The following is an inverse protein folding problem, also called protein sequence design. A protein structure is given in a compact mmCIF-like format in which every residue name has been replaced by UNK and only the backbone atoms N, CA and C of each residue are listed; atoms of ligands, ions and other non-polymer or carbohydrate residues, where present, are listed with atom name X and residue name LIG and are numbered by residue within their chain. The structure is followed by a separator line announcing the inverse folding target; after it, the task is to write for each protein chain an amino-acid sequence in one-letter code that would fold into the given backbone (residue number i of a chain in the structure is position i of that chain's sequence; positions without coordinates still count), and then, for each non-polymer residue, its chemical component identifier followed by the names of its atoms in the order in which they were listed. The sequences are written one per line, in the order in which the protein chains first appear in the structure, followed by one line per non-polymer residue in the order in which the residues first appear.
data_IF_868108035849
#
_entry.id   IF_868108035849
#
_cell.length_a   1.000
_cell.length_b   1.000
_cell.length_c   1.000
_cell.angle_alpha   90.00
_cell.angle_beta   90.00
_cell.angle_gamma   90.00
#
_symmetry.space_group_name_H-M   'P 1'
#
loop_
_entity.id
_entity.type
_entity.pdbx_description
1 polymer ?
#
# COMPACT_ATOMS: atom_id res chain seq x y z
N UNK A 1 40.51 -13.15 37.83
CA UNK A 1 38.99 -12.59 37.89
C UNK A 1 38.00 -12.62 36.85
N UNK A 2 37.25 -13.58 36.70
CA UNK A 2 36.33 -13.12 35.70
C UNK A 2 35.11 -13.15 36.34
N UNK A 3 33.79 -11.99 35.86
CA UNK A 3 32.99 -12.14 36.50
C UNK A 3 31.74 -12.40 35.25
N UNK A 4 31.27 -13.72 35.21
CA UNK A 4 30.20 -13.53 34.63
C UNK A 4 28.88 -12.87 34.71
N UNK A 5 28.38 -12.10 34.38
CA UNK A 5 26.78 -12.13 34.32
C UNK A 5 26.07 -13.17 34.28
N UNK A 6 25.11 -13.25 35.12
CA UNK A 6 24.16 -14.01 34.77
C UNK A 6 23.41 -13.64 33.81
N UNK A 7 23.15 -14.18 32.67
CA UNK A 7 21.86 -14.23 31.54
C UNK A 7 20.42 -13.94 32.66
N UNK A 8 19.93 -12.46 32.39
CA UNK A 8 18.93 -12.27 32.87
C UNK A 8 17.45 -13.71 31.87
N UNK A 9 17.23 -14.28 32.63
CA UNK A 9 16.11 -15.06 32.30
C UNK A 9 14.94 -14.15 31.71
N UNK A 10 14.65 -14.17 30.52
CA UNK A 10 13.48 -13.33 30.02
C UNK A 10 12.33 -13.98 30.64
N UNK A 11 11.87 -13.59 31.76
CA UNK A 11 10.39 -13.68 32.42
C UNK A 11 9.20 -13.15 31.02
N UNK A 12 9.06 -13.78 30.43
CA UNK A 12 8.18 -13.39 29.31
C UNK A 12 7.16 -13.82 29.92
N UNK A 13 6.56 -12.24 30.02
CA UNK A 13 5.15 -12.66 31.15
C UNK A 13 4.08 -12.94 30.32
N UNK A 14 3.38 -14.18 30.04
CA UNK A 14 2.22 -14.44 29.36
C UNK A 14 1.47 -13.54 29.04
N UNK A 15 1.24 -13.27 28.13
CA UNK A 15 -0.14 -12.20 27.25
C UNK A 15 -1.02 -12.80 27.70
N UNK A 16 -2.05 -12.31 28.78
CA UNK A 16 -3.18 -12.67 29.11
C UNK A 16 -4.19 -13.25 27.83
N UNK A 17 -5.35 -14.07 28.14
CA UNK A 17 -5.95 -14.43 27.37
C UNK A 17 -6.27 -13.20 26.25
N UNK A 18 -7.35 -12.05 26.84
CA UNK A 18 -7.64 -11.52 26.85
C UNK A 18 -6.45 -9.74 26.12
N UNK A 19 -5.27 -10.54 25.79
CA UNK A 19 -4.14 -9.24 25.73
C UNK A 19 -4.12 -8.54 23.94
N UNK A 20 -4.59 -9.13 23.02
CA UNK A 20 -4.88 -8.93 21.95
C UNK A 20 -6.62 -8.02 21.34
N UNK A 21 -7.58 -8.75 22.18
CA UNK A 21 -8.39 -7.88 22.04
C UNK A 21 -9.69 -7.00 23.85
N UNK A 22 -9.30 -6.85 24.40
CA UNK A 22 -8.98 -5.96 25.40
C UNK A 22 -8.48 -4.59 25.62
N UNK A 23 -9.28 -4.03 26.68
CA UNK A 23 -8.66 -2.43 26.93
C UNK A 23 -6.95 -1.94 26.73
N UNK A 24 -6.01 -3.14 26.81
CA UNK A 24 -4.99 -3.06 25.96
C UNK A 24 -4.54 -2.57 25.04
N UNK A 25 -5.37 -4.15 24.34
CA UNK A 25 -5.24 -3.33 23.16
C UNK A 25 -5.75 -2.71 22.38
N UNK A 26 -6.91 -1.93 23.13
CA UNK A 26 -7.45 -0.79 21.85
C UNK A 26 -6.78 0.64 22.34
N UNK A 27 -6.15 0.97 23.46
CA UNK A 27 -5.76 1.98 24.20
C UNK A 27 -4.22 1.61 23.19
N UNK A 28 -3.30 0.28 22.60
CA UNK A 28 -2.13 0.19 22.11
C UNK A 28 -2.32 0.65 20.53
N UNK A 29 -3.55 0.48 19.71
CA UNK A 29 -4.17 0.43 18.99
C UNK A 29 -5.09 1.42 17.86
N UNK A 30 -5.40 2.33 18.73
CA UNK A 30 -6.39 3.27 18.51
C UNK A 30 -5.88 4.71 18.24
N UNK A 31 -4.34 4.67 18.59
CA UNK A 31 -3.58 6.24 18.35
C UNK A 31 -2.69 5.90 16.51
N UNK A 32 -2.75 4.57 16.63
CA UNK A 32 -1.56 4.05 15.02
C UNK A 32 -2.67 4.57 14.08
N UNK A 33 -2.29 4.88 12.94
CA UNK A 33 -2.76 5.47 11.82
C UNK A 33 -2.45 4.07 10.68
N UNK A 34 -2.73 3.07 11.79
CA UNK A 34 -2.74 2.04 10.91
C UNK A 34 -3.50 0.98 11.06
N UNK A 35 -3.86 -0.05 9.57
CA UNK A 35 -4.52 -1.11 9.87
C UNK A 35 -3.85 -2.14 10.89
N UNK A 36 -4.48 -2.67 11.96
CA UNK A 36 -3.76 -4.14 12.69
C UNK A 36 -4.32 -4.77 12.75
N UNK A 37 -3.92 -5.67 12.68
CA UNK A 37 -4.73 -7.31 12.52
C UNK A 37 -3.63 -8.50 13.06
N UNK A 38 -4.54 -9.09 13.99
CA UNK A 38 -3.33 -10.42 14.20
C UNK A 38 -4.40 -11.68 13.22
N UNK A 39 -3.77 -12.44 13.38
CA UNK A 39 -4.47 -13.90 11.94
C UNK A 39 -3.73 -14.88 12.59
N UNK A 40 -4.11 -16.58 12.38
CA UNK A 40 -3.48 -17.45 12.48
C UNK A 40 -2.99 -17.87 11.24
N UNK A 41 -1.99 -19.01 11.30
CA UNK A 41 -1.58 -19.19 10.09
C UNK A 41 -2.11 -19.49 8.91
N UNK A 42 -3.48 -20.60 9.08
CA UNK A 42 -4.32 -20.20 7.86
C UNK A 42 -5.27 -19.03 7.55
N UNK A 43 -4.67 -17.96 8.09
CA UNK A 43 -5.06 -16.34 7.96
C UNK A 43 -6.93 -16.55 8.56
N UNK A 44 -7.02 -17.18 9.59
CA UNK A 44 -8.32 -16.62 10.35
C UNK A 44 -7.68 -15.59 11.99
N UNK A 45 -9.03 -14.42 11.68
CA UNK A 45 -8.54 -12.98 12.40
C UNK A 45 -8.84 -13.66 13.40
N UNK A 46 -8.32 -13.35 14.97
CA UNK A 46 -8.71 -13.30 16.05
C UNK A 46 -8.89 -12.25 16.66
N UNK A 47 -8.23 -10.54 16.13
CA UNK A 47 -7.61 -9.86 16.47
C UNK A 47 -7.64 -8.63 15.45
N UNK A 48 -8.46 -7.68 15.42
CA UNK A 48 -7.93 -6.64 14.33
C UNK A 48 -8.50 -5.16 15.14
N UNK A 49 -8.13 -4.02 14.80
CA UNK A 49 -8.43 -2.52 15.33
C UNK A 49 -9.56 -2.21 14.60
N UNK A 50 -10.17 -1.03 15.27
CA UNK A 50 -11.00 0.21 14.01
C UNK A 50 -10.89 0.49 12.65
N UNK A 51 -9.39 0.87 12.75
CA UNK A 51 -9.04 1.55 11.73
C UNK A 51 -8.98 -0.40 10.15
N UNK A 52 -8.75 -1.03 10.94
CA UNK A 52 -8.88 -2.43 9.87
C UNK A 52 -10.01 -2.71 9.62
N UNK A 53 -10.73 -2.54 10.30
CA UNK A 53 -12.26 -2.85 10.05
C UNK A 53 -13.16 -1.95 9.32
N UNK A 54 -13.10 -0.77 9.24
CA UNK A 54 -13.13 0.59 8.92
C UNK A 54 -12.56 0.60 7.14
N UNK A 55 -11.37 0.34 6.84
CA UNK A 55 -10.83 -0.15 5.64
C UNK A 55 -10.81 -1.35 5.01
N UNK A 56 -11.23 -2.31 5.74
CA UNK A 56 -12.04 -2.95 4.98
C UNK A 56 -13.75 -3.61 4.55
N UNK A 57 -14.10 -2.09 5.58
CA UNK A 57 -15.37 -2.26 5.07
C UNK A 57 -16.30 -3.29 5.68
N UNK A 58 -16.08 -3.32 7.09
CA UNK A 58 -16.58 -4.51 8.08
C UNK A 58 -17.02 -3.44 9.16
N UNK A 59 -18.20 -4.06 10.39
CA UNK A 59 -18.12 -3.84 11.27
C UNK A 59 -17.08 -4.51 12.27
N UNK A 60 -16.73 -3.06 13.12
CA UNK A 60 -15.35 -3.94 14.48
C UNK A 60 -15.97 -4.64 14.97
N UNK A 61 -17.13 -5.13 15.29
CA UNK A 61 -17.90 -6.18 15.87
C UNK A 61 -17.49 -7.29 15.04
N UNK A 62 -17.21 -7.01 13.67
CA UNK A 62 -17.57 -8.64 13.02
C UNK A 62 -16.68 -9.11 12.68
N UNK A 63 -15.16 -8.38 12.66
CA UNK A 63 -13.85 -8.36 11.85
C UNK A 63 -13.26 -9.46 12.49
N UNK A 64 -13.32 -9.66 13.59
CA UNK A 64 -12.89 -10.52 14.49
C UNK A 64 -13.66 -12.26 14.50
N UNK A 65 -12.89 -13.51 14.02
CA UNK A 65 -13.85 -14.53 13.13
C UNK A 65 -13.37 -15.02 11.72
N UNK A 66 -13.53 -13.52 11.02
CA UNK A 66 -13.65 -13.95 9.44
C UNK A 66 -12.23 -14.60 9.11
N UNK A 67 -11.50 -14.94 7.94
CA UNK A 67 -10.70 -15.25 7.08
C UNK A 67 -10.10 -13.79 6.60
N UNK A 68 -8.95 -13.83 6.16
CA UNK A 68 -8.45 -13.01 4.87
C UNK A 68 -9.28 -13.10 4.00
N UNK A 69 -9.99 -14.25 3.90
CA UNK A 69 -10.32 -14.64 2.13
C UNK A 69 -11.90 -14.10 2.46
N UNK A 70 -12.29 -13.43 3.58
CA UNK A 70 -13.71 -13.04 3.58
C UNK A 70 -13.51 -11.39 2.96
N UNK A 71 -12.54 -10.59 3.67
CA UNK A 71 -12.02 -9.51 3.56
C UNK A 71 -11.58 -8.60 1.76
N UNK A 72 -11.19 -9.73 1.10
CA UNK A 72 -10.05 -9.87 -0.15
C UNK A 72 -10.30 -10.51 -1.05
N UNK A 73 -10.12 -10.04 -2.30
CA UNK A 73 -10.48 -10.92 -3.60
C UNK A 73 -9.67 -11.92 -3.39
N UNK A 74 -10.15 -13.32 -3.81
CA UNK A 74 -9.64 -14.29 -4.10
C UNK A 74 -8.11 -14.31 -4.50
N UNK A 75 -7.77 -13.84 -5.38
CA UNK A 75 -6.21 -14.01 -5.62
C UNK A 75 -5.43 -13.22 -4.97
N UNK A 76 -5.68 -12.03 -4.59
CA UNK A 76 -5.62 -11.65 -3.61
C UNK A 76 -5.05 -12.28 -1.82
N UNK A 77 -5.93 -12.21 -1.76
CA UNK A 77 -6.51 -13.68 -0.30
C UNK A 77 -5.53 -14.55 -0.55
N UNK A 78 -5.28 -15.43 -1.65
CA UNK A 78 -4.03 -16.23 -2.02
C UNK A 78 -2.80 -16.01 -1.87
N UNK A 79 -2.93 -15.16 -2.18
CA UNK A 79 -1.26 -14.99 -2.02
C UNK A 79 -0.85 -14.32 -0.76
N UNK A 80 -2.00 -13.88 0.25
CA UNK A 80 -1.86 -12.99 1.24
C UNK A 80 -1.64 -13.75 2.37
N UNK A 81 -2.32 -15.12 2.01
CA UNK A 81 -2.33 -16.54 3.18
C UNK A 81 -1.51 -17.21 2.61
N UNK A 82 -0.53 -17.52 1.85
CA UNK A 82 0.65 -18.22 1.20
C UNK A 82 1.82 -16.85 2.15
N UNK A 83 1.79 -15.84 1.87
CA UNK A 83 2.82 -15.19 2.69
C UNK A 83 2.81 -14.95 4.82
N UNK A 84 1.19 -14.94 5.19
CA UNK A 84 0.87 -15.42 6.19
C UNK A 84 1.18 -16.46 7.17
N UNK A 85 1.08 -17.76 6.03
CA UNK A 85 1.12 -19.20 6.31
C UNK A 85 3.16 -19.97 6.74
N UNK A 86 3.93 -18.91 5.51
CA UNK A 86 5.53 -18.88 5.65
C UNK A 86 5.77 -17.94 7.06
N UNK A 87 5.28 -16.83 7.32
CA UNK A 87 5.63 -16.27 8.54
C UNK A 87 5.31 -17.29 9.47
N UNK A 88 4.21 -17.62 9.83
CA UNK A 88 4.11 -18.62 10.94
C UNK A 88 4.41 -20.13 11.12
N UNK A 89 4.92 -19.91 9.95
CA UNK A 89 6.23 -21.70 10.56
C UNK A 89 7.53 -21.17 10.83
N UNK A 90 7.74 -19.91 11.22
CA UNK A 90 8.89 -19.16 11.84
C UNK A 90 10.27 -18.74 10.81
N UNK A 91 9.01 -18.12 9.26
CA UNK A 91 9.52 -17.01 8.63
C UNK A 91 10.05 -15.97 9.00
N UNK A 92 11.65 -15.25 9.04
CA UNK A 92 11.94 -13.97 8.94
C UNK A 92 10.28 -12.76 8.65
N UNK A 93 9.64 -12.67 9.56
CA UNK A 93 8.65 -11.65 8.79
C UNK A 93 8.57 -10.94 7.76
N UNK A 94 8.15 -9.92 6.63
CA UNK A 94 8.38 -9.17 5.98
C UNK A 94 7.41 -8.36 5.51
N UNK A 95 7.44 -7.14 4.64
CA UNK A 95 7.05 -6.30 4.56
C UNK A 95 6.23 -6.57 3.26
N UNK A 96 5.09 -6.45 2.72
CA UNK A 96 4.20 -6.64 1.60
C UNK A 96 3.69 -5.56 1.08
N UNK A 97 4.37 -4.83 -0.12
CA UNK A 97 4.01 -3.53 -0.63
C UNK A 97 2.64 -4.04 -1.61
N UNK A 98 2.19 -3.34 -2.17
CA UNK A 98 0.84 -3.43 -2.79
C UNK A 98 -0.41 -2.29 -2.97
N UNK A 99 -1.14 -2.97 -3.59
CA UNK A 99 -2.63 -1.89 -3.51
C UNK A 99 -3.77 -2.91 -3.31
N UNK A 100 -3.91 -2.35 -2.27
CA UNK A 100 -5.18 -3.24 -1.42
C UNK A 100 -6.23 -2.09 -1.54
N UNK A 101 -7.99 -2.74 -2.18
CA UNK A 101 -8.81 -1.57 -2.18
C UNK A 101 -8.87 -0.43 -2.51
N UNK A 102 -7.71 -0.37 -3.65
CA UNK A 102 -8.13 1.22 -4.00
C UNK A 102 -6.79 1.69 -3.33
N UNK A 103 -5.88 1.24 -2.45
CA UNK A 103 -4.68 2.09 -1.44
C UNK A 103 -3.39 1.49 -1.79
N UNK A 104 -2.48 2.17 -1.41
CA UNK A 104 -0.94 1.62 -1.49
C UNK A 104 -0.97 1.23 -0.33
N UNK A 105 -0.55 0.20 -0.23
CA UNK A 105 -0.19 -0.39 1.19
C UNK A 105 1.22 -0.82 1.30
N UNK A 106 1.94 -0.96 2.88
CA UNK A 106 2.85 -1.28 3.28
C UNK A 106 2.44 -2.39 4.10
N UNK A 107 2.34 -3.41 4.05
CA UNK A 107 2.11 -4.40 5.64
C UNK A 107 3.14 -5.85 6.25
N UNK A 108 3.28 -5.13 6.89
CA UNK A 108 4.15 -5.65 7.66
C UNK A 108 3.24 -7.08 8.62
N UNK A 109 4.15 -8.34 8.08
CA UNK A 109 3.57 -8.96 8.42
C UNK A 109 5.09 -9.97 9.73
N UNK A 110 4.90 -10.14 10.73
CA UNK A 110 5.76 -10.56 11.89
C UNK A 110 5.14 -11.76 12.61
N UNK A 111 5.56 -12.97 12.95
CA UNK A 111 5.47 -13.79 14.21
C UNK A 111 4.97 -12.50 15.33
N UNK A 112 4.00 -12.85 16.17
CA UNK A 112 3.73 -12.43 16.73
C UNK A 112 4.53 -13.02 18.34
N UNK A 113 5.62 -12.37 18.74
CA UNK A 113 6.62 -13.14 19.64
C UNK A 113 5.98 -13.84 20.82
N UNK A 114 6.36 -14.75 21.52
CA UNK A 114 5.56 -15.76 22.04
C UNK A 114 4.50 -16.61 21.56
N UNK A 115 3.96 -16.42 20.48
CA UNK A 115 3.18 -17.58 19.32
C UNK A 115 3.72 -18.07 18.62
N UNK A 116 3.32 -19.31 18.37
CA UNK A 116 4.26 -20.08 17.68
C UNK A 116 3.07 -20.39 15.81
N UNK A 117 2.28 -19.37 15.87
CA UNK A 117 0.84 -19.84 15.13
C UNK A 117 0.01 -18.40 14.70
N UNK A 118 0.37 -17.28 15.59
CA UNK A 118 0.34 -16.00 15.36
C UNK A 118 0.55 -15.06 14.29
N UNK A 119 0.87 -14.43 13.36
CA UNK A 119 0.80 -13.19 12.52
C UNK A 119 0.52 -12.08 12.79
N UNK A 120 1.28 -11.32 13.42
CA UNK A 120 0.77 -9.75 13.29
C UNK A 120 0.82 -8.96 11.77
N UNK A 121 -0.33 -8.53 11.58
CA UNK A 121 -0.13 -7.27 10.31
C UNK A 121 -0.23 -6.12 10.83
N UNK A 122 0.50 -4.96 9.78
CA UNK A 122 0.59 -4.09 10.31
C UNK A 122 0.61 -3.30 9.22
N UNK A 123 -0.47 -2.80 8.84
CA UNK A 123 -0.77 -2.23 7.50
C UNK A 123 -0.71 -0.54 6.75
N UNK A 124 -0.89 0.20 6.86
CA UNK A 124 -0.79 1.77 6.36
C UNK A 124 0.21 2.46 5.06
N UNK A 125 -0.20 3.54 4.50
CA UNK A 125 0.49 3.60 3.48
C UNK A 125 1.75 4.07 3.75
N UNK A 126 2.34 3.85 4.90
CA UNK A 126 4.33 4.05 4.92
C UNK A 126 3.88 3.30 6.08
N UNK A 127 5.09 2.03 6.00
CA UNK A 127 6.00 1.34 7.46
C UNK A 127 6.97 2.19 7.30
N UNK A 128 7.54 2.35 8.61
CA UNK A 128 8.99 3.28 9.11
C UNK A 128 10.18 2.56 7.85
N UNK A 129 10.24 3.60 7.41
CA UNK A 129 11.08 3.58 6.49
C UNK A 129 12.80 2.23 6.92
N UNK A 130 13.17 2.15 7.96
CA UNK A 130 13.97 1.47 8.65
C UNK A 130 13.78 0.40 9.18
N UNK A 131 12.51 -0.54 8.61
CA UNK A 131 12.23 -1.87 8.69
C UNK A 131 13.12 -2.70 8.45
N UNK A 132 13.75 -3.41 9.38
CA UNK A 132 15.05 -4.82 8.74
C UNK A 132 14.46 -5.86 7.99
N UNK A 133 12.89 -5.61 8.00
CA UNK A 133 12.34 -6.95 7.54
C UNK A 133 12.67 -6.94 5.70
N UNK A 134 12.79 -7.85 5.02
CA UNK A 134 12.28 -7.97 3.38
C UNK A 134 11.45 -7.35 2.84
N UNK A 135 11.17 -6.21 1.97
CA UNK A 135 10.47 -5.91 1.51
C UNK A 135 10.03 -6.84 0.46
N UNK A 136 8.44 -7.10 -0.02
CA UNK A 136 8.23 -8.06 -1.12
C UNK A 136 7.05 -7.49 -1.88
N UNK A 137 6.55 -7.11 -3.45
CA UNK A 137 6.20 -6.84 -3.82
C UNK A 137 4.79 -7.62 -4.01
N UNK A 138 3.56 -7.25 -4.11
CA UNK A 138 2.46 -8.06 -4.46
C UNK A 138 2.43 -8.27 -5.76
N UNK A 139 2.21 -9.59 -5.75
CA UNK A 139 1.72 -9.79 -7.77
C UNK A 139 0.76 -9.57 -7.91
N UNK A 140 -0.82 -9.59 -6.94
CA UNK A 140 -1.75 -9.24 -7.12
C UNK A 140 -2.10 -8.30 -6.58
N UNK A 141 -2.85 -6.95 -7.61
CA UNK A 141 -3.32 -5.68 -7.08
C UNK A 141 -4.69 -5.88 -6.73
N UNK A 142 -5.19 -5.25 -6.13
CA UNK A 142 -6.64 -4.77 -5.86
C UNK A 142 -6.86 -3.11 -5.65
N UNK A 143 -6.65 -2.85 -7.33
CA UNK A 143 -6.94 -1.23 -7.52
C UNK A 143 -8.48 -0.79 -7.29
N UNK A 144 -9.25 -1.29 -6.92
CA UNK A 144 -10.47 -0.79 -6.01
C UNK A 144 -11.31 0.05 -7.23
N UNK A 145 -11.31 1.12 -6.60
CA UNK A 145 -11.58 2.73 -7.83
C UNK A 145 -10.42 3.02 -8.55
N UNK A 146 -9.64 2.67 -8.26
CA UNK A 146 -8.62 2.97 -8.99
C UNK A 146 -8.31 2.03 -10.32
N UNK A 147 -8.90 1.51 -10.16
CA UNK A 147 -8.81 0.41 -11.46
C UNK A 147 -9.74 1.15 -13.23
N UNK A 148 -10.38 1.95 -12.91
CA UNK A 148 -11.11 2.54 -13.87
C UNK A 148 -9.69 3.57 -14.61
N UNK A 149 -9.05 3.88 -13.98
CA UNK A 149 -7.47 4.88 -14.45
C UNK A 149 -6.20 3.81 -14.90
N UNK A 150 -5.56 4.34 -16.04
CA UNK A 150 -4.68 4.01 -16.68
C UNK A 150 -3.51 3.98 -15.66
N UNK A 151 -2.20 3.57 -16.36
CA UNK A 151 -1.05 3.53 -15.40
C UNK A 151 -0.63 5.01 -15.40
N UNK A 152 -0.36 5.39 -16.38
CA UNK A 152 -0.25 7.05 -16.72
C UNK A 152 -0.75 8.06 -16.25
N UNK A 153 -2.40 7.61 -16.04
CA UNK A 153 -3.13 8.43 -14.99
C UNK A 153 -2.94 8.34 -13.18
N UNK A 154 -2.71 7.35 -12.69
CA UNK A 154 -2.67 6.62 -12.03
C UNK A 154 -0.96 7.46 -11.51
N UNK A 155 0.12 7.17 -11.90
CA UNK A 155 0.89 8.41 -12.00
C UNK A 155 0.70 9.89 -12.23
N UNK A 156 0.28 10.29 -13.20
CA UNK A 156 -0.46 11.86 -12.84
C UNK A 156 -1.00 11.86 -11.64
N UNK A 157 -1.96 11.03 -11.13
CA UNK A 157 -2.66 11.51 -9.97
C UNK A 157 -1.43 11.55 -8.42
N UNK A 158 -0.47 10.11 -8.15
CA UNK A 158 0.34 10.23 -7.88
C UNK A 158 1.24 11.54 -7.36
N UNK A 159 1.65 11.94 -8.58
CA UNK A 159 2.51 13.71 -8.24
C UNK A 159 1.50 14.88 -8.10
N UNK A 160 0.54 14.64 -8.92
CA UNK A 160 -0.65 15.59 -7.77
C UNK A 160 -0.95 15.23 -6.50
N UNK A 161 -1.18 14.57 -5.47
CA UNK A 161 -0.87 14.23 -4.23
C UNK A 161 0.45 14.39 -3.74
N UNK A 162 1.49 14.79 -4.64
CA UNK A 162 2.62 14.85 -3.63
C UNK A 162 2.55 16.69 -3.99
N UNK A 163 1.81 17.49 -4.68
CA UNK A 163 1.73 18.92 -4.35
C UNK A 163 2.19 19.13 -5.97
N UNK A 164 3.07 19.01 -6.89
CA UNK A 164 3.72 19.28 -8.54
C UNK A 164 2.74 19.91 -9.23
N UNK A 165 2.82 20.87 -9.59
CA UNK A 165 2.48 21.73 -10.41
C UNK A 165 1.84 20.82 -11.79
N UNK A 166 1.32 21.45 -12.48
CA UNK A 166 0.77 21.19 -14.01
C UNK A 166 2.50 20.99 -14.71
N UNK A 167 2.89 22.15 -14.63
CA UNK A 167 4.19 22.15 -15.18
C UNK A 167 5.63 21.50 -15.08
N UNK A 168 5.62 21.16 -13.32
CA UNK A 168 6.26 20.66 -13.08
C UNK A 168 6.00 19.06 -12.87
N UNK A 169 4.91 18.31 -13.19
CA UNK A 169 4.33 17.37 -14.03
C UNK A 169 5.16 17.23 -15.30
N UNK A 170 4.30 17.94 -15.90
CA UNK A 170 4.75 18.00 -17.93
C UNK A 170 6.24 17.45 -17.46
N UNK A 171 7.09 18.42 -17.14
CA UNK A 171 8.76 18.18 -16.89
C UNK A 171 8.87 17.07 -16.56
N UNK A 172 8.54 16.16 -15.52
CA UNK A 172 9.14 15.07 -14.62
C UNK A 172 8.75 13.90 -15.39
N UNK A 173 7.46 14.12 -16.41
CA UNK A 173 7.03 12.94 -17.38
C UNK A 173 7.80 13.17 -18.36
N UNK A 174 8.67 14.05 -19.16
CA UNK A 174 8.99 14.63 -20.51
C UNK A 174 7.64 14.51 -21.52
N UNK A 175 6.32 15.91 -20.73
CA UNK A 175 5.22 15.82 -21.53
C UNK A 175 5.29 17.40 -21.71
N UNK A 176 4.60 17.70 -22.53
CA UNK A 176 3.78 19.04 -22.47
C UNK A 176 2.46 19.28 -21.54
N UNK A 177 2.54 20.56 -21.32
CA UNK A 177 1.51 21.47 -20.25
C UNK A 177 0.33 20.69 -20.75
N UNK A 178 -0.06 20.65 -22.28
CA UNK A 178 -1.43 20.32 -22.07
C UNK A 178 -1.88 18.73 -22.57
N UNK A 179 -0.73 18.30 -22.25
CA UNK A 179 -1.05 16.93 -22.59
C UNK A 179 -1.39 16.36 -20.85
N UNK A 180 -0.49 16.77 -20.03
CA UNK A 180 -1.19 16.70 -18.93
C UNK A 180 -2.31 17.27 -18.04
N UNK A 181 -2.69 18.39 -18.50
CA UNK A 181 -4.22 19.15 -18.37
C UNK A 181 -5.16 18.04 -19.07
N UNK A 182 -4.77 17.84 -19.96
CA UNK A 182 -5.78 17.32 -20.42
C UNK A 182 -6.20 15.55 -19.67
N UNK A 183 -5.15 14.72 -18.95
CA UNK A 183 -4.90 13.73 -18.30
C UNK A 183 -5.71 14.20 -16.88
N UNK A 184 -5.59 15.36 -16.39
CA UNK A 184 -6.06 15.90 -15.09
C UNK A 184 -7.39 16.25 -15.30
N UNK A 185 -8.08 16.66 -16.67
CA UNK A 185 -9.33 16.99 -16.92
C UNK A 185 -10.17 14.90 -16.89
N UNK A 186 -9.37 14.46 -17.60
CA UNK A 186 -10.08 13.01 -18.06
C UNK A 186 -9.62 12.40 -16.69
N UNK A 187 -8.82 12.81 -15.02
CA UNK A 187 -9.23 11.91 -14.30
C UNK A 187 -10.14 12.86 -13.43
N UNK A 188 -10.46 13.72 -12.97
CA UNK A 188 -11.66 14.32 -12.80
C UNK A 188 -12.80 13.32 -13.26
N UNK A 189 -13.00 13.61 -14.58
CA UNK A 189 -14.47 12.68 -15.17
C UNK A 189 -14.38 11.26 -14.70
N UNK A 190 -13.12 10.66 -14.62
CA UNK A 190 -12.82 8.79 -14.37
C UNK A 190 -13.61 8.76 -12.75
N UNK A 191 -13.02 9.85 -12.18
CA UNK A 191 -13.34 9.91 -10.65
C UNK A 191 -14.69 10.34 -9.48
N UNK A 192 -15.40 11.17 -10.66
CA UNK A 192 -16.31 12.19 -10.10
C UNK A 192 -16.00 13.19 -9.43
N UNK A 193 -15.00 13.75 -9.56
CA UNK A 193 -14.47 15.40 -9.14
C UNK A 193 -14.38 16.33 -10.44
N UNK A 194 -13.89 17.77 -9.66
CA UNK A 194 -14.49 18.70 -10.43
C UNK A 194 -13.21 19.91 -10.18
N UNK A 195 -12.15 19.26 -9.02
CA UNK A 195 -10.60 20.17 -8.85
C UNK A 195 -9.79 19.19 -8.60
N UNK A 196 -8.49 19.70 -8.61
CA UNK A 196 -7.49 19.59 -8.41
C UNK A 196 -7.07 19.32 -6.90
N UNK A 197 -7.44 19.75 -5.94
CA UNK A 197 -7.55 19.98 -4.30
C UNK A 197 -8.20 18.29 -4.08
N UNK A 198 -9.47 17.75 -4.56
CA UNK A 198 -10.15 16.71 -4.69
C UNK A 198 -9.46 15.30 -5.41
N UNK A 199 -8.60 15.38 -6.45
CA UNK A 199 -7.58 14.83 -6.99
C UNK A 199 -6.43 14.74 -6.08
N UNK A 200 -5.89 15.54 -5.06
CA UNK A 200 -4.91 15.40 -4.58
C UNK A 200 -5.16 14.63 -3.00
N UNK A 201 -6.89 14.96 -2.47
CA UNK A 201 -7.70 14.16 -1.48
C UNK A 201 -7.20 12.70 -1.75
N UNK A 202 -7.74 12.33 -3.33
CA UNK A 202 -8.33 11.05 -3.57
C UNK A 202 -6.34 10.90 -3.26
N UNK A 203 -5.38 11.03 -4.32
CA UNK A 203 -4.18 10.35 -3.87
C UNK A 203 -3.23 10.36 -2.99
N UNK A 204 -3.89 11.30 -1.99
CA UNK A 204 -3.15 11.03 -0.52
C UNK A 204 -3.75 9.68 0.71
N UNK A 205 -4.77 9.84 0.14
CA UNK A 205 -5.67 8.84 0.69
C UNK A 205 -5.64 7.50 0.23
N UNK A 206 -5.24 7.40 -1.17
CA UNK A 206 -5.08 6.18 -1.74
C UNK A 206 -3.44 5.76 -1.26
N UNK A 207 -2.52 6.93 -0.76
CA UNK A 207 -0.98 6.45 -0.35
C UNK A 207 -0.35 6.47 -1.41
N UNK A 208 -1.05 7.08 -2.54
CA UNK A 208 0.35 7.12 -3.88
C UNK A 208 1.34 7.84 -3.88
N UNK A 209 0.88 9.08 -3.15
CA UNK A 209 2.07 9.89 -2.60
C UNK A 209 3.00 9.65 -2.43
N UNK A 210 3.09 8.41 -1.23
CA UNK A 210 4.08 7.76 -1.05
C UNK A 210 4.67 6.43 -1.78
N UNK A 211 4.17 6.57 -2.93
CA UNK A 211 4.75 5.30 -3.84
C UNK A 211 5.78 5.87 -4.34
N UNK A 212 7.47 5.95 -4.27
CA UNK A 212 8.13 6.85 -4.88
C UNK A 212 8.61 6.07 -6.11
N UNK A 213 8.39 6.96 -6.66
CA UNK A 213 7.72 6.01 -8.31
C UNK A 213 8.19 5.00 -8.79
N UNK A 214 7.55 4.02 -9.10
CA UNK A 214 7.85 2.55 -8.92
C UNK A 214 8.11 2.63 -10.22
N UNK A 215 9.42 1.69 -10.58
CA UNK A 215 9.67 1.90 -12.19
C UNK A 215 8.26 2.13 -13.33
N UNK A 216 8.69 3.16 -14.07
CA UNK A 216 7.88 2.70 -15.48
C UNK A 216 7.49 1.63 -16.01
N UNK A 217 6.79 1.16 -16.05
CA UNK A 217 6.66 -0.16 -16.75
C UNK A 217 6.79 -0.12 -17.91
N UNK A 218 7.45 -1.45 -18.96
CA UNK A 218 8.39 -1.13 -19.90
C UNK A 218 7.04 -0.87 -21.25
N UNK A 219 6.12 -0.28 -20.82
CA UNK A 219 5.12 -0.05 -22.04
C UNK A 219 5.88 0.72 -23.00
N UNK A 220 6.24 0.62 -23.73
CA UNK A 220 7.39 1.54 -25.16
C UNK A 220 5.85 1.79 -25.96
N UNK A 221 5.20 2.88 -25.69
CA UNK A 221 4.55 4.00 -26.55
C UNK A 221 5.57 4.17 -27.41
N UNK A 222 5.62 3.50 -28.77
CA UNK A 222 6.37 4.28 -29.67
C UNK A 222 6.76 5.73 -29.87
N UNK A 223 7.65 6.62 -29.29
CA UNK A 223 7.79 7.93 -29.81
C UNK A 223 7.06 8.19 -31.40
N UNK A 224 5.79 9.28 -30.71
CA UNK A 224 5.30 9.87 -32.43
C UNK A 224 6.75 9.77 -33.12
N UNK A 225 6.85 9.92 -34.26
CA UNK A 225 8.24 10.12 -35.26
C UNK A 225 7.78 11.46 -35.43
N UNK A 226 8.97 12.15 -35.28
CA UNK A 226 8.76 13.21 -35.74
C UNK A 226 8.24 13.81 -36.70
N UNK A 227 7.43 13.74 -37.51
CA UNK A 227 7.52 14.33 -39.00
C UNK A 227 8.39 15.77 -38.99
N UNK A 228 9.62 15.11 -40.08
CA UNK A 228 10.40 16.02 -40.35
C UNK A 228 9.60 17.26 -40.75
N UNK A 229 9.71 18.26 -40.07
CA UNK A 229 9.37 19.75 -40.79
C UNK A 229 10.67 19.68 -41.91
N UNK A 230 10.16 20.31 -43.05
CA UNK A 230 10.99 20.41 -44.54
C UNK A 230 12.09 21.73 -44.21
N UNK A 231 13.47 21.44 -44.85
CA UNK A 231 13.83 22.78 -45.36
C UNK A 231 14.24 22.41 -46.88
N UNK A 232 13.30 23.00 -47.54
CA UNK A 232 13.72 24.30 -47.58
C UNK A 232 14.98 23.73 -49.49
N UNK A 233 14.24 24.37 -50.02
CA UNK A 233 14.55 25.14 -51.69
C UNK A 233 13.98 26.12 -52.63
N UNK A 234 13.57 27.10 -52.05
CA UNK A 234 14.00 28.20 -53.05
C UNK A 234 14.53 28.52 -53.58
N UNK A 235 14.71 28.54 -55.28
CA UNK A 235 15.54 29.30 -56.29
C UNK A 235 14.97 29.23 -57.57
N UNK A 236 14.26 29.66 -58.29
CA UNK A 236 15.25 31.23 -59.06
C UNK A 236 15.97 30.63 -60.00
N UNK A 237 15.48 30.28 -61.33
CA UNK A 237 15.99 30.89 -62.17
C UNK A 237 14.57 30.73 -63.53
#
# INVERSE_FOLDING_TARGET
MSSTRPGAASTAFPLPADAISGTLWDSLTSDVEAEVIVVTGDGKIVAANSDAATFHGVASSAIAGLSLGDIMSDPVAAERLAHVAEVAKGGSGLVLEGFLRGAWRQTAMRPLRGSTTLVLLVSGPVIGRESVLPRVRARNDELGNLAVLTSREREILALIGRGMSTIEIAESLGRSVKTVEWHRVSLGNKLGVSNRVELAHIALRAGLAHIEVIDPSPDTHPKPRRRAVGSSSTKST
#
